data_IF_125469177802
#
_entry.id   IF_125469177802
#
_cell.length_a   1.000
_cell.length_b   1.000
_cell.length_c   1.000
_cell.angle_alpha   90.00
_cell.angle_beta   90.00
_cell.angle_gamma   90.00
#
_symmetry.space_group_name_H-M   'P 1'
#
loop_
_entity.id
_entity.type
_entity.pdbx_description
1 polymer ?
#
# COMPACT_ATOMS: atom_id res chain seq x y z
N UNK A 1 5.00 -9.04 31.26
CA UNK A 1 4.84 -10.33 30.32
C UNK A 1 6.10 -10.68 29.46
N UNK A 2 7.29 -10.40 30.58
CA UNK A 2 8.81 -10.68 29.96
C UNK A 2 9.21 -12.25 30.03
N UNK A 3 8.17 -12.84 30.96
CA UNK A 3 8.31 -14.53 30.60
C UNK A 3 7.90 -15.06 29.88
N UNK A 4 7.61 -14.45 28.08
CA UNK A 4 7.29 -15.19 27.17
C UNK A 4 8.85 -14.88 26.28
N UNK A 5 9.86 -14.00 26.75
CA UNK A 5 10.59 -13.54 25.83
C UNK A 5 11.81 -14.72 26.07
N UNK A 6 12.74 -14.91 25.17
CA UNK A 6 13.83 -16.08 24.70
C UNK A 6 14.74 -15.48 25.87
N UNK A 7 14.95 -14.85 26.24
CA UNK A 7 16.22 -14.04 27.74
C UNK A 7 15.15 -14.93 28.43
N UNK A 8 14.76 -15.47 28.91
CA UNK A 8 13.73 -15.66 30.04
C UNK A 8 13.53 -17.18 29.91
N UNK A 9 13.35 -17.90 28.48
CA UNK A 9 12.65 -19.22 28.71
C UNK A 9 13.45 -19.78 27.87
N UNK A 10 13.96 -19.10 26.67
CA UNK A 10 14.85 -20.06 25.47
C UNK A 10 14.31 -20.40 24.57
N UNK A 11 14.24 -21.65 24.60
CA UNK A 11 13.35 -22.80 23.72
C UNK A 11 12.00 -22.49 23.62
N UNK A 12 11.39 -22.69 25.11
CA UNK A 12 10.43 -22.56 25.57
C UNK A 12 9.38 -20.81 25.29
N UNK A 13 10.22 -19.91 24.67
CA UNK A 13 9.51 -18.60 24.64
C UNK A 13 8.58 -18.73 23.29
N UNK A 14 7.87 -17.68 23.45
CA UNK A 14 6.74 -17.75 22.60
C UNK A 14 7.13 -17.33 21.13
N UNK A 15 8.48 -16.97 21.25
CA UNK A 15 8.98 -16.53 19.90
C UNK A 15 10.46 -16.30 20.11
N UNK A 16 11.17 -16.45 19.11
CA UNK A 16 13.01 -16.09 19.41
C UNK A 16 13.06 -14.96 18.86
N UNK A 17 12.21 -13.87 18.69
CA UNK A 17 12.53 -12.33 18.20
C UNK A 17 13.81 -12.08 19.21
N UNK A 18 14.30 -10.87 19.49
CA UNK A 18 14.98 -10.24 20.13
C UNK A 18 14.78 -8.78 19.63
N UNK A 19 16.14 -8.51 19.19
CA UNK A 19 16.23 -7.20 18.03
C UNK A 19 14.73 -7.02 17.39
N UNK A 20 13.47 -6.14 17.30
CA UNK A 20 12.97 -5.50 16.76
C UNK A 20 12.71 -4.21 16.05
N UNK A 21 11.70 -3.99 15.51
CA UNK A 21 11.10 -2.52 14.80
C UNK A 21 11.17 -1.72 15.87
N UNK A 22 11.39 -1.44 17.03
CA UNK A 22 11.05 -0.35 17.79
C UNK A 22 11.05 1.08 17.15
N UNK A 23 12.19 1.26 16.91
CA UNK A 23 12.30 2.51 16.14
C UNK A 23 11.21 3.20 14.90
N UNK A 24 10.70 2.40 14.04
CA UNK A 24 9.84 2.43 13.00
C UNK A 24 9.09 2.48 13.56
N UNK A 25 8.55 1.97 15.01
CA UNK A 25 7.22 1.46 15.39
C UNK A 25 6.81 2.87 16.36
N UNK A 26 7.73 3.67 17.07
CA UNK A 26 8.12 5.21 17.43
C UNK A 26 7.64 5.67 16.35
N UNK A 27 8.34 5.88 15.41
CA UNK A 27 7.99 6.83 14.31
C UNK A 27 6.45 6.75 14.28
N UNK A 28 5.81 5.70 13.49
CA UNK A 28 4.70 5.32 13.32
C UNK A 28 3.54 5.85 14.32
N UNK A 29 3.79 5.86 15.37
CA UNK A 29 3.22 6.12 16.45
C UNK A 29 2.78 7.65 16.64
N UNK A 30 4.08 8.35 16.57
CA UNK A 30 4.59 9.84 16.93
C UNK A 30 3.74 10.33 15.03
N UNK A 31 3.70 9.47 14.10
CA UNK A 31 3.12 9.92 13.25
C UNK A 31 1.51 9.90 13.11
N UNK A 32 0.87 8.97 13.61
CA UNK A 32 -0.56 8.53 14.06
C UNK A 32 -0.65 9.56 14.16
N UNK A 33 -0.06 10.15 15.52
CA UNK A 33 -0.34 11.13 16.40
C UNK A 33 -0.70 12.88 16.03
N UNK A 34 0.57 13.00 15.02
CA UNK A 34 0.55 14.28 14.74
C UNK A 34 -0.88 14.10 13.76
N UNK A 35 -1.53 13.24 12.68
CA UNK A 35 -2.08 13.07 11.67
C UNK A 35 -3.36 13.21 12.88
N UNK A 36 -3.69 12.71 14.13
CA UNK A 36 -4.43 12.82 14.71
C UNK A 36 -5.98 12.27 14.09
N UNK A 37 -7.28 11.94 14.54
CA UNK A 37 -8.05 11.06 13.81
C UNK A 37 -8.69 11.83 13.12
N UNK A 38 -8.93 13.29 12.38
CA UNK A 38 -9.13 13.59 11.63
C UNK A 38 -8.20 13.40 10.21
N UNK A 39 -7.12 13.87 10.79
CA UNK A 39 -5.98 13.51 9.41
C UNK A 39 -5.97 12.39 8.83
N UNK A 40 -5.57 11.02 10.21
CA UNK A 40 -6.05 9.35 9.39
C UNK A 40 -7.55 9.55 8.40
N UNK A 41 -8.82 10.10 8.76
CA UNK A 41 -9.58 10.43 7.69
C UNK A 41 -9.28 10.71 6.57
N UNK A 42 -8.78 12.33 6.83
CA UNK A 42 -8.53 12.71 5.55
C UNK A 42 -7.93 11.90 4.08
N UNK A 43 -6.28 11.46 4.80
CA UNK A 43 -5.57 10.78 4.30
C UNK A 43 -6.36 9.52 4.38
N UNK A 44 -7.26 8.21 4.34
CA UNK A 44 -7.76 7.71 3.77
C UNK A 44 -9.12 7.87 2.93
N UNK A 45 -9.20 9.15 2.76
CA UNK A 45 -10.14 9.72 1.61
C UNK A 45 -9.61 10.61 0.39
N UNK A 46 -8.57 10.53 0.56
CA UNK A 46 -7.38 10.86 -0.83
C UNK A 46 -7.51 9.67 -1.17
N UNK A 47 -6.41 8.61 -0.39
CA UNK A 47 -6.47 7.21 -0.68
C UNK A 47 -7.81 6.83 -1.71
N UNK A 48 -9.18 7.21 -1.46
CA UNK A 48 -10.02 6.41 -2.12
C UNK A 48 -10.11 7.15 -3.84
N UNK A 49 -10.44 8.87 -3.09
CA UNK A 49 -10.48 9.64 -4.32
C UNK A 49 -9.29 9.74 -5.17
N UNK A 50 -8.39 9.77 -5.00
CA UNK A 50 -7.28 9.60 -6.30
C UNK A 50 -7.04 8.83 -6.91
N UNK A 51 -7.36 7.29 -6.60
CA UNK A 51 -7.57 6.57 -7.18
C UNK A 51 -8.83 6.08 -8.62
N UNK A 52 -9.78 7.29 -7.73
CA UNK A 52 -11.21 6.72 -8.40
C UNK A 52 -11.10 8.04 -9.68
N UNK A 53 -10.16 9.25 -9.42
CA UNK A 53 -9.90 9.97 -10.63
C UNK A 53 -8.64 9.49 -11.59
N UNK A 54 -8.19 9.08 -10.87
CA UNK A 54 -7.08 8.26 -11.56
C UNK A 54 -7.92 7.06 -13.03
N UNK A 55 -8.35 6.44 -12.05
CA UNK A 55 -9.11 5.13 -12.99
C UNK A 55 -10.25 5.58 -13.86
N UNK A 56 -10.77 6.73 -13.68
CA UNK A 56 -12.24 7.05 -14.60
C UNK A 56 -11.06 7.97 -16.08
N UNK A 57 -9.86 8.62 -15.69
CA UNK A 57 -9.19 9.24 -16.49
C UNK A 57 -8.50 8.21 -17.43
N UNK A 58 -7.87 6.90 -16.77
CA UNK A 58 -7.41 6.25 -18.08
C UNK A 58 -8.43 5.60 -18.50
N UNK A 59 -9.67 5.43 -18.08
CA UNK A 59 -11.01 4.56 -19.38
C UNK A 59 -11.22 5.47 -20.12
N UNK A 60 -10.87 6.85 -20.58
CA UNK A 60 -10.77 7.60 -21.66
C UNK A 60 -9.79 7.28 -22.52
N UNK A 61 -8.70 6.44 -22.65
CA UNK A 61 -7.77 5.89 -23.28
C UNK A 61 -8.24 4.69 -24.14
N UNK A 62 -7.96 4.91 -25.63
CA UNK A 62 -8.30 3.49 -26.31
C UNK A 62 -7.35 2.80 -26.18
N UNK A 63 -7.67 1.44 -25.66
CA UNK A 63 -7.27 0.01 -25.74
C UNK A 63 -6.58 0.28 -23.98
N UNK A 64 -7.55 0.99 -23.18
CA UNK A 64 -6.86 0.98 -21.43
C UNK A 64 -8.61 0.88 -20.87
N UNK A 65 -8.61 -0.18 -20.27
CA UNK A 65 -10.23 -0.52 -19.27
C UNK A 65 -9.81 -0.69 -17.93
N UNK A 66 -10.33 0.75 -17.13
CA UNK A 66 -9.83 1.03 -15.82
C UNK A 66 -11.22 1.69 -14.85
N UNK A 67 -11.65 1.04 -14.02
CA UNK A 67 -10.89 0.05 -13.24
C UNK A 67 -11.33 -1.53 -13.80
N UNK A 68 -10.67 -2.90 -13.67
CA UNK A 68 -11.04 -3.86 -14.42
C UNK A 68 -12.14 -4.38 -13.84
N UNK A 69 -12.39 -4.19 -12.58
CA UNK A 69 -13.60 -4.53 -11.40
C UNK A 69 -14.49 -3.41 -11.17
N UNK A 70 -15.46 -3.54 -11.04
CA UNK A 70 -16.66 -2.82 -10.52
C UNK A 70 -16.71 -3.02 -9.10
N UNK A 71 -15.86 -2.93 -8.10
CA UNK A 71 -15.75 -3.16 -6.81
C UNK A 71 -15.20 -1.74 -6.06
N UNK A 72 -15.23 -1.81 -4.68
CA UNK A 72 -14.49 -0.58 -3.90
C UNK A 72 -13.41 -1.41 -3.73
N UNK A 73 -12.08 0.08 -4.43
CA UNK A 73 -11.01 0.36 -4.23
C UNK A 73 -10.21 1.45 -2.72
N UNK A 74 -9.43 0.68 -2.52
CA UNK A 74 -8.69 1.93 -1.59
C UNK A 74 -7.53 2.52 -2.44
N UNK A 75 -6.39 1.86 -2.36
CA UNK A 75 -5.08 2.72 -3.01
C UNK A 75 -4.52 2.25 -4.72
N UNK A 76 -5.22 0.72 -4.87
CA UNK A 76 -4.66 0.56 -6.15
C UNK A 76 -6.00 0.34 -7.00
N UNK A 77 -5.31 -0.09 -7.90
CA UNK A 77 -6.69 -1.17 -8.86
C UNK A 77 -6.24 -1.26 -10.15
N UNK A 78 -6.96 -2.64 -10.91
CA UNK A 78 -6.17 -3.37 -11.78
C UNK A 78 -6.70 -2.44 -12.60
N UNK A 79 -6.22 -2.16 -14.23
CA UNK A 79 -5.69 -1.98 -15.11
C UNK A 79 -5.68 -3.24 -16.51
N UNK A 80 -7.16 -3.20 -17.30
CA UNK A 80 -6.84 -3.91 -18.55
C UNK A 80 -6.41 -2.94 -19.87
N UNK A 81 -4.94 -3.80 -20.73
CA UNK A 81 -4.53 -2.95 -21.64
C UNK A 81 -4.82 -3.97 -22.98
N UNK A 82 -4.74 -3.26 -24.08
CA UNK A 82 -4.98 -4.61 -25.12
C UNK A 82 -3.52 -4.79 -25.60
N UNK A 83 -2.38 -3.57 -25.29
CA UNK A 83 -1.08 -3.95 -25.38
C UNK A 83 -0.73 -4.81 -24.33
N UNK A 84 0.40 -5.81 -24.71
CA UNK A 84 1.00 -6.53 -23.80
C UNK A 84 1.35 -5.44 -22.77
N UNK A 85 0.71 -6.08 -21.21
CA UNK A 85 0.75 -5.77 -19.77
C UNK A 85 2.57 -5.07 -19.32
N UNK A 86 3.32 -6.41 -20.07
CA UNK A 86 4.70 -5.71 -19.37
C UNK A 86 5.00 -4.94 -20.32
N UNK A 87 4.61 -4.84 -21.80
CA UNK A 87 5.33 -3.55 -22.72
C UNK A 87 4.41 -2.06 -22.31
N UNK A 88 3.60 -2.14 -21.35
CA UNK A 88 3.22 -0.97 -20.82
C UNK A 88 4.14 -0.59 -19.51
N UNK A 89 4.38 -1.84 -18.46
CA UNK A 89 5.40 -1.52 -17.34
C UNK A 89 6.44 -1.13 -17.66
N UNK A 90 6.72 -1.55 -18.99
CA UNK A 90 8.40 -1.24 -19.45
C UNK A 90 8.03 0.43 -19.68
N UNK A 91 7.64 0.72 -20.84
CA UNK A 91 7.53 2.16 -21.13
C UNK A 91 6.79 3.29 -20.02
N UNK A 92 6.42 3.01 -18.89
CA UNK A 92 6.20 3.34 -17.43
C UNK A 92 7.45 3.76 -17.32
N UNK A 93 7.86 2.50 -16.67
CA UNK A 93 9.35 2.56 -15.82
C UNK A 93 10.54 3.36 -16.61
N UNK A 94 10.38 3.23 -17.81
CA UNK A 94 11.53 4.31 -18.46
C UNK A 94 11.04 6.13 -18.17
N UNK A 95 9.93 5.97 -17.99
CA UNK A 95 9.51 7.46 -17.12
C UNK A 95 9.26 7.72 -16.20
N UNK A 96 9.98 6.73 -15.36
CA UNK A 96 9.43 6.84 -13.34
C UNK A 96 9.07 6.31 -12.96
N UNK A 97 7.68 5.70 -13.19
CA UNK A 97 6.68 4.93 -13.17
C UNK A 97 6.50 3.44 -12.74
N UNK A 98 6.40 3.29 -11.27
CA UNK A 98 6.46 2.20 -10.99
C UNK A 98 4.90 0.87 -11.41
N UNK A 99 4.62 0.29 -11.61
CA UNK A 99 3.30 -0.62 -12.15
C UNK A 99 3.69 -1.88 -11.71
N UNK A 100 2.96 -2.76 -11.63
CA UNK A 100 2.85 -4.23 -11.29
C UNK A 100 2.03 -4.64 -12.55
N UNK A 101 2.33 -5.78 -13.74
CA UNK A 101 1.88 -6.55 -14.25
C UNK A 101 0.96 -8.00 -13.59
#
# INVERSE_FOLDING_TARGET
LQTREQHIRRERATSNICTNQAWVALRTAIHAAYLGPHGLINLAKQCIELPLELSSKLDTIEGVHAPLHSRHYFREFVVRTDKMAMEVVQSLEAKGYAVSA
#
